data_IF_874962256405
#
_entry.id   IF_874962256405
#
_cell.length_a   1.000
_cell.length_b   1.000
_cell.length_c   1.000
_cell.angle_alpha   90.00
_cell.angle_beta   90.00
_cell.angle_gamma   90.00
#
_symmetry.space_group_name_H-M   'P 1'
#
loop_
_entity.id
_entity.type
_entity.pdbx_description
1 polymer ?
#
# COMPACT_ATOMS: atom_id res chain seq x y z
N UNK A 1 5.89 -1.54 -11.15
CA UNK A 1 5.60 -1.74 -9.79
C UNK A 1 6.31 -2.09 -8.80
N UNK A 2 6.63 -2.46 -7.19
CA UNK A 2 7.93 -2.41 -6.83
C UNK A 2 7.56 -3.69 -6.39
N UNK A 3 8.25 -5.08 -6.58
CA UNK A 3 8.00 -6.26 -5.80
C UNK A 3 7.89 -6.30 -4.09
N UNK A 4 7.53 -7.75 -3.35
CA UNK A 4 7.48 -7.68 -2.11
C UNK A 4 8.96 -8.29 -1.46
N UNK A 5 9.85 -8.59 -2.38
CA UNK A 5 11.46 -8.69 -1.83
C UNK A 5 11.41 -7.58 -1.66
N UNK A 6 11.34 -5.92 -2.08
CA UNK A 6 11.88 -4.77 -1.97
C UNK A 6 11.33 -4.01 -0.58
N UNK A 7 10.24 -4.78 -0.12
CA UNK A 7 9.42 -4.41 1.49
C UNK A 7 10.63 -3.88 2.40
N UNK A 8 10.77 -3.45 3.08
CA UNK A 8 11.24 -3.08 4.12
C UNK A 8 11.43 -4.12 5.59
N UNK A 9 12.61 -4.19 5.72
CA UNK A 9 13.14 -5.42 6.51
C UNK A 9 12.30 -5.13 8.18
N UNK A 10 11.41 -5.73 8.29
CA UNK A 10 10.56 -5.47 9.65
C UNK A 10 9.00 -5.87 9.55
N UNK A 11 8.67 -5.79 10.87
CA UNK A 11 7.36 -6.04 10.60
C UNK A 11 6.19 -5.02 10.27
N UNK A 12 5.21 -5.99 9.81
CA UNK A 12 3.89 -5.03 9.37
C UNK A 12 3.90 -4.62 7.80
N UNK A 13 4.81 -4.31 7.60
CA UNK A 13 4.61 -3.95 5.92
C UNK A 13 4.08 -4.47 4.81
N UNK A 14 2.65 -4.81 4.94
CA UNK A 14 2.07 -5.61 4.63
C UNK A 14 0.88 -5.14 3.17
N UNK A 15 1.17 -3.55 2.97
CA UNK A 15 0.34 -3.42 2.27
C UNK A 15 1.43 -2.07 1.42
N UNK A 16 0.71 -2.18 -0.03
CA UNK A 16 1.33 -1.32 -1.26
C UNK A 16 0.44 -0.78 -2.06
N UNK A 17 0.32 0.50 -1.95
CA UNK A 17 -0.49 1.14 -2.80
C UNK A 17 0.02 2.40 -3.74
N UNK A 18 0.18 3.13 -4.62
CA UNK A 18 0.15 4.04 -5.85
C UNK A 18 -0.62 5.05 -5.58
N UNK A 19 0.24 6.37 -5.24
CA UNK A 19 -0.54 7.67 -5.27
C UNK A 19 -0.74 7.87 -6.78
N UNK A 20 -1.59 8.69 -6.97
CA UNK A 20 -2.23 9.34 -8.11
C UNK A 20 -0.79 10.13 -9.14
N UNK A 21 -0.20 10.61 -8.16
CA UNK A 21 1.16 10.65 -9.17
C UNK A 21 2.34 10.00 -9.57
N UNK A 22 1.84 8.91 -9.31
CA UNK A 22 2.63 7.60 -9.34
C UNK A 22 3.56 7.20 -8.87
N UNK A 23 3.69 7.67 -7.57
CA UNK A 23 4.39 7.25 -5.89
C UNK A 23 3.54 6.06 -5.78
N UNK A 24 4.94 4.94 -5.07
CA UNK A 24 4.47 4.28 -4.48
C UNK A 24 4.69 4.27 -2.82
N UNK A 25 4.11 3.73 -2.12
CA UNK A 25 4.72 3.46 -0.68
C UNK A 25 4.09 2.63 -0.16
N UNK A 26 4.63 1.72 0.97
CA UNK A 26 4.71 0.70 1.65
C UNK A 26 3.69 0.97 2.72
N UNK A 27 3.29 0.31 3.58
CA UNK A 27 2.37 0.65 4.90
C UNK A 27 2.01 -0.47 6.18
N UNK A 28 2.53 -0.08 7.09
CA UNK A 28 1.93 -0.78 7.77
C UNK A 28 1.14 -1.32 8.62
N UNK A 29 0.06 -0.74 8.05
CA UNK A 29 -1.70 -0.61 8.48
C UNK A 29 -2.42 -0.49 7.42
N UNK A 30 -3.59 -0.72 7.31
CA UNK A 30 -4.21 -0.81 5.55
C UNK A 30 -4.81 0.89 5.35
N UNK A 31 -3.97 1.17 4.46
CA UNK A 31 -4.20 2.66 4.25
C UNK A 31 -5.49 3.23 3.63
N UNK A 32 -5.84 4.71 3.83
CA UNK A 32 -7.37 4.64 3.63
C UNK A 32 -6.80 5.93 2.87
N UNK A 33 -8.46 5.85 1.60
CA UNK A 33 -8.40 6.85 0.29
C UNK A 33 -8.87 7.87 0.56
N UNK A 34 -7.89 8.93 0.15
CA UNK A 34 -7.93 9.99 0.22
C UNK A 34 -8.49 11.17 -1.48
N UNK A 35 -8.95 10.68 -1.99
CA UNK A 35 -9.66 11.26 -3.27
C UNK A 35 -9.45 12.76 -3.18
N UNK A 36 -9.10 13.83 -2.62
CA UNK A 36 -9.14 14.81 -3.03
C UNK A 36 -8.15 15.23 -2.67
N UNK A 37 -7.26 14.49 -1.72
CA UNK A 37 -5.47 14.29 -1.97
C UNK A 37 -4.54 13.83 -3.36
N UNK A 38 -5.49 13.01 -3.76
CA UNK A 38 -4.62 11.66 -5.13
C UNK A 38 -3.88 10.73 -4.25
N UNK A 39 -4.41 10.33 -2.98
CA UNK A 39 -3.52 9.65 -2.14
C UNK A 39 -3.83 8.51 -1.14
N UNK A 40 -2.94 7.72 -1.05
CA UNK A 40 -3.37 6.41 -0.12
C UNK A 40 -2.82 7.37 1.15
N UNK A 41 -3.81 7.67 2.32
CA UNK A 41 -3.48 7.99 3.72
C UNK A 41 -2.87 6.66 5.26
N UNK A 42 -2.09 6.86 5.50
CA UNK A 42 -1.89 6.66 6.98
C UNK A 42 -1.23 7.35 7.81
N UNK A 43 -1.08 6.88 9.03
CA UNK A 43 0.10 7.62 9.95
C UNK A 43 1.52 7.72 9.49
N UNK A 44 2.26 8.57 9.38
CA UNK A 44 3.54 9.09 8.91
C UNK A 44 4.47 7.71 9.28
N UNK A 45 4.27 7.41 10.72
CA UNK A 45 5.13 5.94 10.94
C UNK A 45 5.02 4.91 10.10
N UNK A 46 3.69 4.26 9.82
CA UNK A 46 3.81 3.03 9.03
C UNK A 46 3.42 3.72 7.30
N UNK A 47 4.21 4.41 6.76
CA UNK A 47 4.16 4.29 5.38
C UNK A 47 5.63 5.07 5.16
N UNK A 48 5.96 4.22 4.17
CA UNK A 48 7.36 4.81 3.44
C UNK A 48 7.44 4.42 1.76
N UNK A 49 8.10 5.45 1.53
CA UNK A 49 8.41 5.09 -0.16
C UNK A 49 9.08 3.92 -0.30
N UNK A 50 8.14 3.22 -1.64
CA UNK A 50 8.51 1.54 -2.23
C UNK A 50 9.31 2.03 -3.61
N UNK A 51 8.99 3.34 -4.01
CA UNK A 51 9.48 3.75 -5.22
C UNK A 51 8.65 4.83 -6.18
N UNK A 52 9.07 4.77 -7.63
CA UNK A 52 7.88 5.46 -8.64
C UNK A 52 7.85 4.94 -10.21
N UNK A 53 6.55 5.08 -10.40
CA UNK A 53 6.21 5.04 -11.98
C UNK A 53 5.47 5.86 -12.21
N UNK A 54 5.01 5.35 -13.56
CA UNK A 54 3.94 6.28 -14.13
C UNK A 54 2.66 6.50 -13.37
N UNK A 55 2.35 7.74 -13.59
CA UNK A 55 0.76 8.12 -12.83
C UNK A 55 -0.23 6.68 -13.46
N UNK A 56 -1.45 6.50 -12.27
CA UNK A 56 -2.47 5.65 -13.19
C UNK A 56 -3.58 6.52 -12.67
N UNK A 57 -4.44 6.40 -13.67
CA UNK A 57 -5.72 6.84 -13.84
C UNK A 57 -6.57 6.16 -12.83
N UNK A 58 -6.50 5.02 -12.48
CA UNK A 58 -7.02 4.04 -11.81
C UNK A 58 -6.43 3.71 -9.82
N UNK A 59 -5.63 4.74 -9.79
CA UNK A 59 -4.54 5.12 -8.62
C UNK A 59 -5.13 3.67 -7.53
N UNK A 60 -6.23 4.30 -7.19
CA UNK A 60 -7.74 4.42 -6.37
C UNK A 60 -8.10 2.60 -6.13
N UNK A 61 -7.25 2.19 -7.19
CA UNK A 61 -7.90 0.11 -7.21
C UNK A 61 -6.22 -0.26 -7.01
N UNK A 62 -5.31 0.67 -6.86
CA UNK A 62 -3.78 -0.12 -6.79
C UNK A 62 -3.23 -0.56 -5.44
N UNK A 63 -3.94 -0.95 -4.45
CA UNK A 63 -3.86 -1.32 -3.22
C UNK A 63 -3.89 -2.73 -3.37
N UNK A 64 -2.91 -3.24 -2.58
CA UNK A 64 -2.57 -4.61 -2.90
C UNK A 64 -2.31 -4.49 -1.10
N UNK A 65 -2.24 -6.14 -0.98
CA UNK A 65 -2.00 -6.47 0.78
C UNK A 65 -1.04 -7.69 0.37
N UNK A 66 -0.07 -8.03 1.27
CA UNK A 66 1.25 -8.80 1.06
C UNK A 66 0.59 -10.06 0.77
N UNK A 67 1.50 -11.21 0.06
CA UNK A 67 0.39 -12.56 -0.10
C UNK A 67 1.14 -13.30 1.54
N UNK A 68 0.16 -13.89 2.13
CA UNK A 68 0.47 -14.60 2.99
C UNK A 68 0.46 -13.21 4.20
N UNK A 69 0.23 -11.87 4.48
CA UNK A 69 0.41 -11.57 5.84
C UNK A 69 -1.37 -11.74 6.02
N UNK A 70 -1.81 -12.08 7.60
CA UNK A 70 -2.53 -12.05 8.20
C UNK A 70 -3.75 -10.85 7.84
N UNK A 71 -4.45 -10.29 6.67
CA UNK A 71 -5.31 -9.21 7.05
C UNK A 71 -6.34 -9.29 8.17
N UNK A 72 -5.93 -8.23 9.34
CA UNK A 72 -7.28 -8.39 10.25
C UNK A 72 -8.63 -8.30 9.79
N UNK A 73 -9.11 -9.58 9.10
CA UNK A 73 -10.36 -9.18 8.47
C UNK A 73 -10.41 -10.28 7.23
N UNK A 74 -9.26 -11.42 7.21
CA UNK A 74 -9.43 -12.24 5.88
C UNK A 74 -9.43 -14.18 7.24
N UNK A 75 -10.41 -13.98 7.92
CA UNK A 75 -10.78 -14.84 8.27
C UNK A 75 -12.24 -15.42 7.98
N UNK A 76 -11.96 -16.31 7.20
CA UNK A 76 -13.30 -17.68 6.83
C UNK A 76 -14.30 -16.64 6.08
N UNK A 77 -14.05 -17.49 4.78
CA UNK A 77 -15.80 -18.00 4.17
C UNK A 77 -14.99 -19.40 3.22
N UNK A 78 -15.09 -20.44 4.10
CA UNK A 78 -15.14 -21.68 3.63
C UNK A 78 -16.57 -22.04 4.30
#
# INVERSE_FOLDING_TARGET
>A
MPGWADAPEGEGWNWLAQDADGRWFWYRTEPKLNWSGGVWRSNSRNQQPAGEGAPNPDWDRTMRVRPGAETPGSAETQ
#
